data_IF_630634439036
#
_entry.id   IF_630634439036
#
_cell.length_a   1.000
_cell.length_b   1.000
_cell.length_c   1.000
_cell.angle_alpha   90.00
_cell.angle_beta   90.00
_cell.angle_gamma   90.00
#
_symmetry.space_group_name_H-M   'P 1'
#
loop_
_entity.id
_entity.type
_entity.pdbx_description
1 polymer ?
#
# COMPACT_ATOMS: atom_id res chain seq x y z
N UNK A 1 -12.19 -18.08 48.11
CA UNK A 1 -11.17 -18.20 46.95
C UNK A 1 -11.86 -17.94 45.78
N UNK A 2 -11.95 -16.50 45.16
CA UNK A 2 -12.69 -16.12 43.75
C UNK A 2 -11.49 -16.36 43.20
N UNK A 3 -12.19 -16.83 41.63
CA UNK A 3 -10.93 -17.23 40.71
C UNK A 3 -10.57 -15.65 40.61
N UNK A 4 -9.01 -15.75 40.23
CA UNK A 4 -8.40 -14.52 40.02
C UNK A 4 -8.58 -14.25 38.28
N UNK A 5 -9.40 -13.46 37.98
CA UNK A 5 -9.54 -12.90 36.57
C UNK A 5 -8.36 -13.08 35.90
N UNK A 6 -7.66 -13.26 35.38
CA UNK A 6 -6.15 -13.33 34.63
C UNK A 6 -6.26 -11.95 33.74
N UNK A 7 -5.67 -10.70 34.35
CA UNK A 7 -5.56 -9.49 33.52
C UNK A 7 -5.42 -9.82 31.88
N UNK A 8 -6.05 -8.98 31.03
CA UNK A 8 -5.59 -9.23 29.79
C UNK A 8 -4.00 -8.93 29.66
N UNK A 9 -2.78 -9.21 29.09
CA UNK A 9 -1.68 -9.17 29.22
C UNK A 9 -1.75 -7.79 28.07
N UNK A 10 -0.59 -7.10 28.71
CA UNK A 10 -0.15 -5.58 28.03
C UNK A 10 0.46 -6.13 26.69
N UNK A 11 -0.70 -5.82 25.46
CA UNK A 11 -0.20 -5.92 24.22
C UNK A 11 1.57 -5.86 23.87
N UNK A 12 2.03 -6.51 23.08
CA UNK A 12 3.11 -6.99 22.64
C UNK A 12 3.98 -5.71 21.60
N UNK A 13 5.29 -4.71 22.18
CA UNK A 13 5.33 -4.02 21.44
C UNK A 13 6.60 -4.24 19.92
N UNK A 14 6.79 -5.94 20.55
CA UNK A 14 7.66 -6.93 19.55
C UNK A 14 6.94 -6.52 18.38
N UNK A 15 7.84 -6.25 16.90
CA UNK A 15 7.28 -6.28 15.60
C UNK A 15 6.57 -7.20 15.10
N UNK A 16 6.89 -8.61 15.42
CA UNK A 16 6.56 -9.43 14.62
C UNK A 16 5.10 -9.63 15.44
N UNK A 17 4.78 -9.09 16.66
CA UNK A 17 4.08 -9.62 17.24
C UNK A 17 2.25 -8.28 16.98
N UNK A 18 2.87 -7.27 16.55
CA UNK A 18 1.91 -6.35 15.37
C UNK A 18 1.79 -6.89 14.24
N UNK A 19 3.06 -7.20 13.35
CA UNK A 19 2.77 -7.89 11.79
C UNK A 19 1.76 -8.86 12.31
N UNK A 20 1.82 -9.69 12.49
CA UNK A 20 0.79 -11.01 12.53
C UNK A 20 -0.50 -10.38 13.39
N UNK A 21 -0.84 -9.38 14.24
CA UNK A 21 -2.02 -8.95 14.65
C UNK A 21 -2.80 -8.22 13.64
N UNK A 22 -2.02 -7.19 12.47
CA UNK A 22 -2.64 -6.89 11.48
C UNK A 22 -3.06 -8.06 10.04
N UNK A 23 -1.73 -8.69 10.01
CA UNK A 23 -2.09 -10.23 9.05
C UNK A 23 -3.69 -10.37 9.33
N UNK A 24 -3.86 -10.90 10.79
CA UNK A 24 -5.40 -11.62 11.19
C UNK A 24 -6.76 -10.41 11.17
N UNK A 25 -5.84 -9.56 11.71
CA UNK A 25 -7.31 -8.32 11.34
C UNK A 25 -7.34 -8.17 9.35
N UNK A 26 -6.43 -8.34 9.11
CA UNK A 26 -7.02 -8.00 7.21
C UNK A 26 -7.68 -10.03 6.90
N UNK A 27 -6.72 -10.67 7.46
CA UNK A 27 -8.34 -11.78 6.93
C UNK A 27 -9.18 -11.94 7.26
N UNK A 28 -9.34 -11.89 8.95
CA UNK A 28 -10.73 -11.90 9.62
C UNK A 28 -11.78 -10.64 9.49
N UNK A 29 -11.47 -9.93 9.10
CA UNK A 29 -12.37 -8.39 9.14
C UNK A 29 -12.06 -7.56 8.02
N UNK A 30 -10.99 -8.20 6.95
CA UNK A 30 -11.08 -7.62 5.35
C UNK A 30 -10.69 -5.82 5.76
N UNK A 31 -9.75 -6.01 6.62
CA UNK A 31 -9.27 -4.34 6.72
C UNK A 31 -7.74 -4.17 6.22
N UNK A 32 -7.99 -2.86 5.25
CA UNK A 32 -6.83 -2.25 5.44
C UNK A 32 -5.42 -2.36 5.70
N UNK A 33 -4.20 -2.92 5.26
CA UNK A 33 -3.42 -2.62 5.89
C UNK A 33 -2.92 -1.55 5.96
N UNK A 34 -2.43 -0.22 5.43
CA UNK A 34 -2.32 0.84 5.37
C UNK A 34 -3.65 1.66 6.48
N UNK A 35 -4.52 0.92 6.73
CA UNK A 35 -5.31 1.72 7.95
C UNK A 35 -4.68 1.43 8.90
N UNK A 36 -4.61 0.23 9.51
CA UNK A 36 -4.67 -0.73 10.48
C UNK A 36 -2.70 -0.12 11.33
N UNK A 37 -1.86 -0.47 10.30
CA UNK A 37 -0.53 -0.76 10.70
C UNK A 37 -0.27 0.65 10.85
N UNK A 38 -0.32 2.08 10.73
CA UNK A 38 0.45 3.04 11.22
C UNK A 38 -0.78 3.56 13.10
N UNK A 39 -1.63 3.24 12.69
CA UNK A 39 -2.28 3.12 14.13
C UNK A 39 -2.11 2.34 15.52
N UNK A 40 -1.98 0.73 15.06
CA UNK A 40 -1.28 -0.37 16.18
C UNK A 40 0.17 0.19 16.23
N UNK A 41 1.06 1.01 15.41
CA UNK A 41 2.17 1.40 15.17
C UNK A 41 2.54 2.33 16.86
N UNK A 42 1.29 3.18 16.21
CA UNK A 42 1.29 4.69 17.67
C UNK A 42 0.62 3.99 19.00
N UNK A 43 -0.02 2.82 18.68
CA UNK A 43 -0.83 2.74 19.71
C UNK A 43 0.02 1.82 21.02
N UNK A 44 1.27 1.37 20.18
CA UNK A 44 2.38 0.34 20.87
C UNK A 44 3.85 1.30 21.32
N UNK A 45 3.68 2.66 20.87
CA UNK A 45 5.04 3.82 21.14
C UNK A 45 6.02 2.54 20.08
N UNK A 46 5.47 1.78 18.78
CA UNK A 46 7.17 1.05 18.17
C UNK A 46 7.21 1.83 16.83
N UNK A 47 8.52 2.37 17.25
CA UNK A 47 9.29 3.63 16.17
C UNK A 47 10.25 3.03 15.76
N UNK A 48 10.76 3.71 14.82
CA UNK A 48 12.19 3.72 13.72
C UNK A 48 12.89 2.41 13.12
N UNK A 49 13.36 1.43 14.03
CA UNK A 49 13.93 0.43 13.09
C UNK A 49 12.74 -0.81 13.52
N UNK A 50 12.26 -0.41 14.60
CA UNK A 50 11.25 -1.61 15.29
C UNK A 50 9.68 -1.50 14.20
N UNK A 51 9.29 0.01 13.80
CA UNK A 51 8.19 0.24 12.91
C UNK A 51 8.85 -0.17 11.69
N UNK A 52 10.42 0.01 10.87
CA UNK A 52 10.34 -0.59 9.77
C UNK A 52 10.14 -2.10 10.05
N UNK A 53 10.50 -2.91 10.74
CA UNK A 53 10.53 -4.24 11.00
C UNK A 53 9.19 -4.62 11.13
N UNK A 54 8.27 -4.17 11.42
CA UNK A 54 7.00 -4.53 11.48
C UNK A 54 6.05 -3.79 10.14
N UNK A 55 6.65 -3.10 9.78
CA UNK A 55 6.51 -2.57 8.42
C UNK A 55 6.64 -3.62 6.90
N UNK A 56 8.12 -4.41 7.24
CA UNK A 56 8.47 -4.94 6.29
C UNK A 56 7.76 -6.67 6.64
N UNK A 57 7.44 -6.67 7.51
CA UNK A 57 7.10 -8.12 8.17
C UNK A 57 5.74 -8.57 7.61
N UNK A 58 5.08 -7.07 7.93
CA UNK A 58 3.52 -7.25 7.11
C UNK A 58 3.28 -6.94 5.86
N UNK A 59 3.95 -6.24 5.19
CA UNK A 59 3.58 -5.83 3.89
C UNK A 59 4.43 -7.07 3.12
N UNK A 60 5.95 -7.22 3.41
CA UNK A 60 6.36 -8.35 2.53
C UNK A 60 5.45 -9.94 3.10
N UNK A 61 4.89 -10.54 3.92
CA UNK A 61 4.70 -11.77 4.19
C UNK A 61 3.50 -11.42 3.34
N UNK A 62 2.47 -10.46 2.81
CA UNK A 62 0.75 -10.40 2.50
C UNK A 62 1.60 -10.04 1.02
N UNK A 63 2.26 -9.15 0.90
CA UNK A 63 2.81 -9.35 -0.82
C UNK A 63 2.91 -10.65 -1.13
N UNK A 64 3.79 -11.76 -0.40
CA UNK A 64 4.14 -12.77 -1.40
C UNK A 64 3.01 -14.11 -0.37
N UNK A 65 1.96 -13.77 -0.16
CA UNK A 65 1.24 -14.72 0.83
C UNK A 65 0.81 -16.10 -0.56
N UNK A 66 0.50 -15.60 -1.76
CA UNK A 66 0.50 -16.59 -2.55
C UNK A 66 1.42 -18.15 -2.96
N UNK A 67 2.83 -17.35 -2.71
CA UNK A 67 3.92 -17.89 -3.01
C UNK A 67 4.25 -18.83 -1.35
N UNK A 68 4.00 -18.22 -0.34
CA UNK A 68 4.30 -19.00 1.01
C UNK A 68 2.72 -19.79 1.42
N UNK A 69 2.09 -19.53 0.92
CA UNK A 69 0.82 -20.67 0.79
C UNK A 69 0.87 -21.49 -0.24
N UNK A 70 1.65 -22.11 -0.91
CA UNK A 70 1.80 -22.79 -2.09
C UNK A 70 3.11 -23.74 -1.23
N UNK A 71 4.01 -23.41 -1.00
CA UNK A 71 4.79 -23.38 -0.13
C UNK A 71 4.66 -24.35 0.96
N UNK A 72 3.86 -23.78 2.39
CA UNK A 72 3.16 -24.01 3.59
C UNK A 72 1.91 -25.87 3.17
N UNK A 73 1.39 -25.67 2.02
CA UNK A 73 0.71 -26.42 1.63
C UNK A 73 1.29 -27.74 1.34
N UNK A 74 2.36 -27.70 0.28
CA UNK A 74 3.35 -28.84 -0.12
C UNK A 74 3.95 -29.69 1.43
N UNK A 75 3.67 -28.47 2.35
CA UNK A 75 4.64 -29.54 3.72
C UNK A 75 3.30 -29.99 4.81
N UNK A 76 2.82 -28.92 4.77
CA UNK A 76 1.85 -29.64 5.70
C UNK A 76 0.54 -30.37 4.83
N UNK A 77 0.24 -31.82 5.74
CA UNK A 77 -0.43 -33.31 4.96
C UNK A 77 -1.66 -32.60 5.73
N UNK A 78 -2.17 -31.87 6.13
CA UNK A 78 -3.28 -31.63 6.60
C UNK A 78 -4.01 -30.07 6.84
N UNK A 79 -5.29 -29.33 6.79
CA UNK A 79 -5.35 -28.36 6.97
C UNK A 79 -4.90 -27.05 8.18
N UNK A 80 -4.22 -26.43 7.71
CA UNK A 80 -3.55 -25.42 8.71
C UNK A 80 -5.19 -24.58 9.84
N UNK A 81 -4.75 -24.18 10.91
CA UNK A 81 -5.44 -23.27 11.11
C UNK A 81 -5.40 -21.77 11.11
N UNK A 82 -5.91 -21.53 10.49
CA UNK A 82 -5.67 -19.70 10.03
C UNK A 82 -5.12 -18.78 10.56
N UNK A 83 -4.98 -18.70 12.27
CA UNK A 83 -3.81 -18.11 12.61
C UNK A 83 -3.05 -18.84 13.22
N UNK A 84 -2.55 -20.04 12.78
CA UNK A 84 -1.26 -20.74 12.86
C UNK A 84 -0.71 -20.52 11.59
N UNK A 85 -1.57 -20.51 10.21
CA UNK A 85 -0.65 -20.48 8.95
C UNK A 85 -0.52 -18.72 8.97
N UNK A 86 -1.48 -17.65 9.26
CA UNK A 86 -0.42 -16.22 9.26
C UNK A 86 0.92 -16.60 9.69
N UNK A 87 1.09 -17.07 11.55
CA UNK A 87 2.30 -17.03 11.98
C UNK A 87 3.23 -17.96 10.90
N UNK A 88 3.01 -18.91 10.27
CA UNK A 88 3.66 -19.59 9.21
C UNK A 88 3.96 -18.83 8.44
N UNK A 89 3.33 -17.93 7.67
CA UNK A 89 3.19 -17.22 6.28
C UNK A 89 4.25 -15.92 7.19
N UNK A 90 4.35 -15.63 8.08
CA UNK A 90 5.19 -14.70 8.43
C UNK A 90 6.22 -14.80 8.98
N UNK A 91 6.83 -16.67 9.24
CA UNK A 91 8.04 -16.98 9.51
C UNK A 91 8.86 -17.64 8.10
N UNK A 92 7.75 -18.16 7.30
CA UNK A 92 8.50 -18.19 5.94
C UNK A 92 9.10 -16.75 5.46
N UNK A 93 8.12 -15.90 5.45
CA UNK A 93 8.72 -14.74 4.99
C UNK A 93 10.22 -14.21 4.97
N UNK A 94 10.36 -14.28 7.04
CA UNK A 94 11.42 -14.21 7.29
C UNK A 94 13.02 -14.88 7.05
N UNK A 95 12.07 -16.40 6.78
CA UNK A 95 13.34 -17.39 5.72
C UNK A 95 13.78 -17.03 4.60
N UNK A 96 12.86 -16.72 3.71
CA UNK A 96 13.15 -16.75 2.62
C UNK A 96 13.37 -15.61 1.72
N UNK A 97 12.74 -14.42 2.72
CA UNK A 97 12.84 -12.82 1.83
C UNK A 97 13.36 -12.00 2.92
N UNK A 98 14.04 -12.40 3.78
CA UNK A 98 15.13 -11.52 4.68
C UNK A 98 16.17 -11.65 5.02
N UNK A 99 17.00 -10.89 5.77
CA UNK A 99 18.20 -11.16 6.08
C UNK A 99 18.20 -11.78 7.66
N UNK A 100 17.33 -12.81 7.95
CA UNK A 100 17.41 -13.07 9.29
C UNK A 100 17.74 -14.52 9.65
N UNK A 101 18.67 -14.65 10.42
CA UNK A 101 19.43 -15.84 10.82
C UNK A 101 17.86 -17.34 11.22
N UNK A 102 18.33 -18.05 10.03
CA UNK A 102 17.02 -19.54 10.13
C UNK A 102 16.93 -19.40 11.31
N UNK A 103 17.52 -19.88 12.49
CA UNK A 103 17.25 -20.25 13.97
C UNK A 103 16.38 -19.06 14.56
N UNK A 104 17.05 -17.83 14.61
CA UNK A 104 16.40 -16.76 14.94
C UNK A 104 14.93 -16.33 14.81
N UNK A 105 15.03 -16.61 12.79
CA UNK A 105 13.36 -16.52 12.31
C UNK A 105 12.37 -17.99 13.31
N UNK A 106 13.03 -19.05 13.15
CA UNK A 106 11.92 -19.79 14.00
C UNK A 106 11.95 -20.00 15.21
N UNK A 107 12.76 -19.79 15.94
CA UNK A 107 12.65 -19.28 17.67
C UNK A 107 11.52 -18.11 18.12
N UNK A 108 11.58 -17.19 17.18
CA UNK A 108 11.17 -16.20 17.52
C UNK A 108 9.58 -16.38 16.97
N UNK A 109 9.04 -17.17 16.01
CA UNK A 109 8.06 -17.05 15.36
C UNK A 109 7.64 -18.06 16.32
N UNK A 110 7.45 -19.50 16.76
CA UNK A 110 8.03 -20.55 17.60
C UNK A 110 7.34 -19.79 19.43
N UNK A 111 7.87 -19.10 19.50
CA UNK A 111 7.72 -18.14 20.83
C UNK A 111 6.27 -16.93 20.62
N UNK A 112 6.39 -16.34 19.76
CA UNK A 112 5.57 -15.87 19.36
C UNK A 112 3.90 -16.37 19.24
N UNK A 113 4.20 -17.84 18.58
CA UNK A 113 2.70 -18.42 18.49
C UNK A 113 2.47 -19.34 20.12
N UNK A 114 3.84 -19.67 20.77
CA UNK A 114 3.59 -19.91 22.08
C UNK A 114 2.20 -18.86 23.25
N UNK A 115 2.67 -17.52 22.60
CA UNK A 115 2.23 -16.32 23.44
C UNK A 115 0.94 -15.97 23.06
N UNK A 116 0.71 -16.61 22.02
CA UNK A 116 -0.66 -15.36 21.06
C UNK A 116 -1.91 -16.81 20.51
N UNK A 117 -1.35 -17.79 20.62
CA UNK A 117 -2.25 -18.82 20.22
C UNK A 117 -2.42 -20.24 21.48
N UNK A 118 -0.82 -20.57 21.88
CA UNK A 118 -0.84 -21.33 22.45
C UNK A 118 0.33 -22.34 22.45
N UNK A 119 0.59 -23.26 23.34
CA UNK A 119 1.57 -24.35 23.38
C UNK A 119 1.43 -25.59 22.36
N UNK A 120 0.27 -25.71 21.92
CA UNK A 120 -0.46 -27.08 21.20
C UNK A 120 0.43 -26.95 19.74
N UNK A 121 0.30 -25.68 19.11
CA UNK A 121 0.45 -25.52 17.77
C UNK A 121 2.17 -25.44 17.53
N UNK A 122 2.73 -24.46 18.89
CA UNK A 122 4.29 -24.88 19.11
C UNK A 122 5.06 -25.62 18.17
N UNK A 123 4.97 -26.68 18.70
CA UNK A 123 5.52 -27.67 18.24
C UNK A 123 5.67 -28.37 16.25
N UNK A 124 4.10 -28.28 16.14
CA UNK A 124 4.05 -27.84 14.24
C UNK A 124 4.41 -26.51 13.72
N UNK A 125 4.23 -25.78 14.05
CA UNK A 125 5.26 -24.72 13.59
C UNK A 125 6.60 -24.64 13.45
N UNK A 126 7.24 -25.01 14.68
CA UNK A 126 8.52 -25.16 14.55
C UNK A 126 9.17 -26.54 13.74
N UNK A 127 8.44 -27.21 13.34
CA UNK A 127 8.80 -28.72 12.66
C UNK A 127 8.50 -28.49 11.15
N UNK A 128 7.66 -27.16 10.82
CA UNK A 128 7.28 -26.68 9.22
C UNK A 128 8.35 -25.84 9.12
N UNK A 129 8.56 -24.77 9.72
CA UNK A 129 9.54 -23.66 9.29
C UNK A 129 10.79 -24.57 9.48
N UNK A 130 11.42 -25.29 10.24
CA UNK A 130 12.38 -25.89 10.20
C UNK A 130 12.85 -26.26 8.37
N UNK A 131 11.49 -26.58 7.84
CA UNK A 131 11.34 -28.02 6.70
C UNK A 131 11.29 -26.49 5.60
N UNK A 132 10.88 -25.39 5.92
CA UNK A 132 11.20 -24.15 5.11
C UNK A 132 12.28 -23.69 4.36
N UNK A 133 13.10 -23.78 5.79
CA UNK A 133 14.59 -23.15 6.29
C UNK A 133 15.49 -24.14 5.58
N UNK A 134 14.85 -25.45 4.90
CA UNK A 134 15.78 -26.38 4.44
C UNK A 134 16.30 -26.39 2.42
N UNK A 135 15.38 -24.43 2.03
CA UNK A 135 15.59 -24.54 0.87
C UNK A 135 15.76 -23.08 0.53
N UNK A 136 16.27 -22.35 -0.23
CA UNK A 136 16.35 -21.01 -0.70
C UNK A 136 14.74 -20.55 -1.22
N UNK A 137 14.41 -19.34 -1.40
CA UNK A 137 12.82 -19.31 -2.31
C UNK A 137 13.30 -19.75 -3.71
N UNK A 138 14.00 -19.78 -4.43
CA UNK A 138 14.19 -20.56 -5.64
C UNK A 138 13.76 -21.64 -5.99
N UNK A 139 14.61 -22.44 -4.96
CA UNK A 139 14.72 -24.34 -4.87
C UNK A 139 12.91 -24.08 -4.16
N UNK A 140 12.41 -23.58 -3.92
CA UNK A 140 10.81 -23.85 -3.45
C UNK A 140 10.24 -23.11 -4.42
N UNK A 141 10.20 -22.30 -5.31
CA UNK A 141 9.52 -21.98 -6.35
C UNK A 141 9.58 -23.16 -7.45
N UNK A 142 10.69 -23.86 -8.04
CA UNK A 142 10.87 -24.90 -8.63
C UNK A 142 10.36 -26.27 -7.97
N UNK A 143 9.98 -26.42 -6.96
CA UNK A 143 9.10 -27.92 -6.18
C UNK A 143 7.77 -27.00 -6.26
N UNK A 144 7.31 -26.08 -5.77
CA UNK A 144 6.29 -25.82 -6.08
C UNK A 144 4.94 -25.64 -7.56
N UNK A 145 6.84 -25.47 -8.65
CA UNK A 145 5.46 -24.85 -9.80
C UNK A 145 5.88 -26.16 -10.78
N UNK A 146 6.39 -26.86 -10.09
CA UNK A 146 6.90 -28.30 -11.14
C UNK A 146 5.61 -28.92 -11.45
N UNK A 147 5.54 -29.16 -13.22
CA UNK A 147 4.66 -29.74 -14.11
C UNK A 147 3.45 -28.61 -14.10
N UNK A 148 3.65 -27.17 -13.40
CA UNK A 148 2.05 -26.62 -13.80
C UNK A 148 2.88 -26.17 -15.24
N UNK A 149 1.07 -25.13 -15.72
CA UNK A 149 1.18 -24.87 -16.70
C UNK A 149 2.36 -23.11 -16.25
N UNK A 150 2.62 -22.32 -17.61
CA UNK A 150 3.43 -21.20 -17.35
C UNK A 150 2.38 -20.28 -16.62
N UNK A 151 0.78 -20.19 -16.83
CA UNK A 151 0.35 -19.11 -15.98
C UNK A 151 -0.11 -19.02 -14.52
N UNK A 152 -0.19 -21.02 -14.23
CA UNK A 152 0.19 -20.97 -13.08
C UNK A 152 1.66 -21.02 -12.42
N UNK A 153 2.07 -20.95 -12.68
CA UNK A 153 3.91 -20.91 -12.30
C UNK A 153 3.85 -19.70 -12.26
N UNK A 154 3.44 -18.74 -13.24
CA UNK A 154 3.64 -17.27 -12.63
C UNK A 154 2.77 -16.93 -11.49
N UNK A 155 1.68 -17.15 -11.34
CA UNK A 155 0.65 -17.15 -10.27
C UNK A 155 1.08 -17.25 -8.87
N UNK A 156 1.90 -18.34 -8.91
CA UNK A 156 2.87 -19.13 -7.59
C UNK A 156 3.88 -18.10 -7.54
N UNK A 157 4.93 -17.79 -8.49
CA UNK A 157 6.06 -16.75 -8.81
C UNK A 157 6.09 -15.87 -8.27
N UNK A 158 4.99 -14.96 -8.68
CA UNK A 158 4.66 -14.06 -8.25
C UNK A 158 3.49 -13.40 -7.42
N UNK A 159 2.90 -14.41 -6.64
CA UNK A 159 2.14 -14.26 -5.73
C UNK A 159 0.67 -13.82 -6.23
N UNK A 160 0.22 -13.68 -7.04
CA UNK A 160 -0.94 -13.48 -7.81
C UNK A 160 -1.85 -14.45 -7.85
N UNK A 161 -3.09 -13.81 -7.61
CA UNK A 161 -4.21 -14.88 -8.38
C UNK A 161 -4.74 -14.89 -9.48
N UNK A 162 -4.79 -16.80 -9.96
CA UNK A 162 -4.81 -16.84 -11.32
C UNK A 162 -5.38 -15.80 -12.26
N UNK A 163 -6.85 -15.18 -11.40
CA UNK A 163 -7.37 -14.62 -12.07
C UNK A 163 -7.17 -13.14 -12.62
N UNK A 164 -6.10 -12.79 -11.89
CA UNK A 164 -5.26 -11.46 -12.03
C UNK A 164 -4.34 -11.26 -12.92
N UNK A 165 -3.63 -12.49 -12.46
CA UNK A 165 -2.93 -12.66 -14.26
C UNK A 165 -3.53 -12.70 -15.44
N UNK A 166 -4.82 -13.33 -15.14
CA UNK A 166 -5.23 -13.80 -16.41
C UNK A 166 -5.75 -12.47 -17.17
N UNK A 167 -6.42 -11.27 -16.42
CA UNK A 167 -7.00 -10.08 -16.58
C UNK A 167 -5.53 -9.53 -17.10
N UNK A 168 -4.79 -9.35 -16.24
CA UNK A 168 -3.29 -8.23 -16.55
C UNK A 168 -2.62 -8.38 -17.97
N UNK A 169 -3.37 -10.21 -18.30
CA UNK A 169 -2.86 -10.43 -19.52
C UNK A 169 -3.61 -9.80 -20.99
N UNK A 170 -5.01 -9.85 -20.65
CA UNK A 170 -5.79 -9.65 -21.61
C UNK A 170 -5.97 -7.91 -21.75
N UNK A 171 -5.45 -7.30 -20.61
CA UNK A 171 -4.89 -5.77 -21.03
C UNK A 171 -3.72 -5.33 -21.81
N UNK A 172 -2.52 -6.15 -21.52
CA UNK A 172 -1.37 -6.42 -22.21
C UNK A 172 -2.38 -7.04 -23.69
N UNK A 173 -2.95 -7.48 -23.90
CA UNK A 173 -3.53 -8.14 -25.39
C UNK A 173 -3.65 -6.73 -25.76
N UNK A 174 -4.20 -5.97 -25.42
CA UNK A 174 -5.03 -4.70 -26.16
C UNK A 174 -4.14 -3.76 -26.92
N UNK A 175 -2.94 -3.40 -25.76
CA UNK A 175 -1.95 -2.62 -26.54
C UNK A 175 -0.84 -3.57 -27.12
N UNK A 176 -1.37 -5.02 -27.51
CA UNK A 176 0.11 -5.67 -28.45
C UNK A 176 1.18 -5.93 -27.47
N UNK A 177 1.13 -6.04 -26.24
CA UNK A 177 2.53 -5.94 -24.94
C UNK A 177 2.37 -7.51 -24.35
N UNK A 178 1.69 -8.94 -25.19
CA UNK A 178 1.19 -10.23 -24.00
C UNK A 178 2.47 -10.43 -23.22
N UNK A 179 4.08 -9.75 -24.38
CA UNK A 179 5.16 -10.87 -23.35
C UNK A 179 6.20 -9.49 -22.27
N UNK A 180 5.02 -8.25 -21.97
CA UNK A 180 5.95 -7.66 -20.54
C UNK A 180 5.04 -7.88 -19.21
N UNK A 181 3.89 -8.92 -19.70
CA UNK A 181 3.29 -9.82 -18.24
C UNK A 181 3.92 -10.24 -17.22
N UNK A 182 5.39 -11.01 -17.17
CA UNK A 182 6.11 -11.28 -16.45
C UNK A 182 6.65 -9.90 -15.44
N UNK A 183 7.25 -8.76 -16.31
CA UNK A 183 7.69 -7.87 -16.14
C UNK A 183 6.97 -7.10 -15.40
N UNK A 184 5.50 -6.72 -15.44
CA UNK A 184 4.27 -6.03 -14.98
C UNK A 184 3.93 -6.79 -13.48
N UNK A 185 3.98 -7.84 -13.78
CA UNK A 185 3.94 -8.64 -12.18
C UNK A 185 5.06 -8.55 -11.32
N UNK A 186 6.40 -8.61 -11.97
CA UNK A 186 7.66 -8.20 -11.03
C UNK A 186 7.61 -6.87 -10.64
N UNK A 187 7.06 -6.04 -11.46
CA UNK A 187 6.75 -4.28 -11.18
C UNK A 187 5.54 -4.45 -9.90
N UNK A 188 4.33 -4.84 -9.76
CA UNK A 188 3.65 -4.90 -8.63
C UNK A 188 4.10 -5.49 -7.28
N UNK A 189 5.21 -6.32 -7.40
CA UNK A 189 5.45 -7.20 -6.32
C UNK A 189 6.65 -5.95 -5.53
N UNK A 190 7.41 -5.73 -6.41
CA UNK A 190 8.27 -4.24 -5.67
C UNK A 190 7.77 -3.55 -4.44
N UNK A 191 8.84 -3.51 -3.29
CA UNK A 191 7.89 -2.55 -2.08
C UNK A 191 8.28 -1.15 -2.87
N UNK A 192 6.90 -0.56 -2.78
CA UNK A 192 6.42 0.77 -3.27
C UNK A 192 7.78 1.89 -2.47
N UNK A 193 8.09 2.82 -3.10
CA UNK A 193 8.75 3.65 -3.48
C UNK A 193 7.63 5.12 -2.84
N UNK A 194 7.99 5.68 -2.05
CA UNK A 194 7.38 6.34 -1.10
C UNK A 194 7.79 8.16 -2.33
N UNK A 195 6.61 8.12 -3.05
CA UNK A 195 7.03 9.47 -3.88
C UNK A 195 6.43 10.63 -3.07
N UNK A 196 7.19 11.66 -2.89
CA UNK A 196 6.08 12.99 -2.28
C UNK A 196 6.33 13.79 -3.94
N UNK A 197 4.99 15.13 -3.66
CA UNK A 197 5.02 15.94 -5.05
C UNK A 197 5.05 17.27 -4.16
N UNK A 198 5.92 17.79 -5.04
CA UNK A 198 5.86 19.91 -4.29
C UNK A 198 4.94 20.74 -4.84
N UNK A 199 4.12 21.34 -4.66
CA UNK A 199 3.18 21.97 -5.04
C UNK A 199 3.54 23.66 -5.55
N UNK A 200 3.46 23.79 -6.65
CA UNK A 200 3.76 25.27 -7.33
C UNK A 200 3.25 26.02 -6.72
N UNK A 201 4.35 27.12 -6.40
CA UNK A 201 3.78 28.70 -5.63
C UNK A 201 4.18 28.40 -4.01
N UNK A 202 3.86 27.06 -3.86
CA UNK A 202 4.12 27.05 -2.06
C UNK A 202 5.45 26.39 -1.83
N UNK A 203 5.68 25.16 -2.73
CA UNK A 203 7.54 24.84 -2.68
C UNK A 203 7.89 24.78 -3.98
N UNK A 204 9.13 24.31 -3.88
CA UNK A 204 9.62 23.60 -5.31
C UNK A 204 10.39 22.14 -4.95
N UNK A 205 10.48 21.39 -5.88
CA UNK A 205 10.83 20.24 -5.54
C UNK A 205 12.75 20.44 -5.10
N UNK A 206 13.32 20.98 -5.30
CA UNK A 206 14.58 21.19 -4.53
C UNK A 206 14.35 21.61 -2.97
N UNK A 207 13.61 22.09 -2.63
CA UNK A 207 12.81 22.05 -1.01
C UNK A 207 12.85 20.34 -0.12
N UNK A 208 12.84 20.03 -1.17
CA UNK A 208 12.09 18.96 -0.46
C UNK A 208 13.36 17.35 -0.88
N UNK A 209 13.51 16.28 0.38
CA UNK A 209 14.68 15.43 0.73
C UNK A 209 14.06 14.41 -0.79
N UNK A 210 15.11 13.59 -0.78
CA UNK A 210 15.06 12.15 -1.66
C UNK A 210 15.86 12.91 -3.24
N UNK A 211 15.47 11.39 -4.07
CA UNK A 211 16.15 12.02 -5.38
C UNK A 211 14.88 12.41 -6.27
N UNK A 212 15.27 13.36 -7.55
CA UNK A 212 14.65 13.22 -8.43
C UNK A 212 13.42 12.36 -8.87
N UNK A 213 11.97 12.94 -8.97
CA UNK A 213 11.43 11.59 -9.48
C UNK A 213 11.39 11.46 -11.12
N UNK A 214 11.14 9.78 -11.32
CA UNK A 214 11.24 10.05 -13.16
C UNK A 214 10.60 10.03 -14.18
N UNK A 215 9.68 10.67 -14.03
CA UNK A 215 8.40 10.86 -14.69
C UNK A 215 8.11 12.43 -14.78
N UNK A 216 7.67 12.71 -13.15
CA UNK A 216 6.89 14.05 -12.81
C UNK A 216 7.79 15.15 -12.32
N UNK A 217 8.01 16.42 -12.84
CA UNK A 217 8.59 17.29 -12.71
C UNK A 217 8.55 17.70 -11.27
N UNK A 218 7.32 17.59 -10.34
CA UNK A 218 7.13 17.77 -9.33
C UNK A 218 7.40 17.06 -7.90
N UNK A 219 8.13 16.03 -8.63
CA UNK A 219 8.20 14.23 -7.62
C UNK A 219 9.61 14.55 -7.34
N UNK A 220 9.73 14.16 -5.71
CA UNK A 220 10.93 13.35 -5.35
C UNK A 220 10.91 11.97 -4.74
N UNK A 221 12.04 11.29 -4.76
CA UNK A 221 11.69 9.78 -4.61
C UNK A 221 12.38 9.86 -3.17
N UNK A 222 12.02 9.77 -2.01
CA UNK A 222 11.94 9.70 -0.60
C UNK A 222 12.76 8.60 -0.15
N UNK A 223 14.36 8.36 -0.06
CA UNK A 223 14.99 7.55 0.19
C UNK A 223 14.86 6.80 1.67
N UNK A 224 13.92 7.20 2.63
CA UNK A 224 13.47 6.95 3.86
C UNK A 224 12.87 8.31 4.75
N UNK A 225 12.86 7.55 5.85
CA UNK A 225 11.93 8.43 7.00
C UNK A 225 10.73 8.81 6.59
N UNK A 226 10.09 9.32 7.90
CA UNK A 226 8.65 9.62 8.18
C UNK A 226 8.40 11.06 6.95
N UNK A 227 7.57 10.99 6.01
CA UNK A 227 6.87 12.18 5.00
C UNK A 227 6.47 12.90 5.98
N UNK A 228 5.74 12.43 7.43
CA UNK A 228 4.89 13.20 7.82
C UNK A 228 5.34 14.15 8.85
N UNK A 229 6.67 13.88 8.72
CA UNK A 229 8.33 14.64 9.18
C UNK A 229 8.64 15.88 8.79
N UNK A 230 8.14 15.72 7.51
CA UNK A 230 8.91 17.28 6.54
C UNK A 230 8.00 18.05 6.77
N UNK A 231 8.47 19.45 6.91
CA UNK A 231 7.86 20.87 7.05
C UNK A 231 6.95 21.05 6.25
N UNK A 232 7.41 21.01 4.67
CA UNK A 232 6.72 21.42 3.55
C UNK A 232 5.33 20.66 3.36
N UNK A 233 5.33 19.06 3.68
CA UNK A 233 4.50 17.97 3.65
C UNK A 233 3.15 18.34 4.97
N UNK A 234 3.97 18.88 6.32
CA UNK A 234 3.14 19.03 7.56
C UNK A 234 2.40 20.62 7.21
N UNK A 235 3.18 21.44 6.57
CA UNK A 235 2.41 22.59 6.48
C UNK A 235 1.75 22.83 4.86
N UNK A 236 0.98 21.29 3.97
CA UNK A 236 0.54 21.54 3.03
C UNK A 236 0.75 22.17 1.97
N UNK A 237 2.40 22.57 1.87
CA UNK A 237 3.42 23.30 0.24
C UNK A 237 3.71 22.01 -0.21
N UNK A 238 3.52 20.64 0.37
CA UNK A 238 4.07 18.99 -0.57
C UNK A 238 2.62 18.02 0.10
N UNK A 239 3.05 17.17 -0.28
CA UNK A 239 2.35 15.85 -0.42
C UNK A 239 3.31 14.36 -0.48
N UNK A 240 2.26 13.61 -0.56
CA UNK A 240 2.96 12.07 -0.79
C UNK A 240 1.84 11.72 -1.42
N UNK A 241 2.46 11.43 -3.06
CA UNK A 241 1.92 10.94 -4.33
C UNK A 241 2.42 10.51 -5.12
N UNK A 242 2.17 9.73 -5.35
CA UNK A 242 2.79 8.40 -6.56
C UNK A 242 3.07 9.60 -7.88
N UNK A 243 4.27 9.75 -9.12
CA UNK A 243 4.41 9.88 -9.70
C UNK A 243 3.31 9.73 -11.51
N UNK A 244 2.85 8.70 -11.10
CA UNK A 244 1.45 8.63 -11.81
C UNK A 244 0.42 9.24 -11.62
N UNK A 245 -0.24 9.37 -10.55
CA UNK A 245 -1.09 10.65 -9.87
C UNK A 245 -0.52 11.90 -10.11
N UNK A 246 0.84 13.01 -10.22
CA UNK A 246 0.82 13.50 -10.37
C UNK A 246 0.60 13.97 -12.27
N UNK A 247 1.24 13.18 -12.38
CA UNK A 247 1.25 13.47 -14.01
C UNK A 247 -0.23 13.14 -15.13
N UNK A 248 -1.40 12.69 -14.16
CA UNK A 248 -3.00 13.07 -14.13
C UNK A 248 -2.85 14.28 -14.40
N UNK A 249 -2.45 15.37 -13.24
CA UNK A 249 -2.58 16.56 -13.20
C UNK A 249 -2.42 17.40 -13.98
N UNK A 250 -0.74 16.80 -14.05
CA UNK A 250 0.05 17.44 -14.65
C UNK A 250 -0.49 17.57 -16.49
N UNK A 251 -1.28 17.00 -17.15
CA UNK A 251 -1.80 16.07 -18.51
C UNK A 251 -3.17 17.02 -18.56
N UNK A 252 -3.97 17.08 -17.39
CA UNK A 252 -5.07 17.69 -17.90
C UNK A 252 -4.12 19.27 -17.60
N UNK A 253 -3.97 19.70 -16.88
CA UNK A 253 -3.61 21.35 -16.91
C UNK A 253 -2.87 21.18 -17.93
N UNK A 254 -2.12 20.77 -19.12
CA UNK A 254 -1.07 21.11 -19.85
C UNK A 254 -2.49 21.06 -21.50
N UNK A 255 -3.41 20.39 -21.32
CA UNK A 255 -4.29 19.88 -22.00
C UNK A 255 -4.64 21.57 -22.71
N UNK A 256 -4.79 21.21 -24.54
CA UNK A 256 -5.70 22.63 -24.38
C UNK A 256 -6.76 22.75 -25.04
N UNK A 257 -7.18 24.28 -24.15
CA UNK A 257 -8.28 24.56 -24.36
C UNK A 257 -8.99 25.25 -24.69
N UNK A 258 -10.53 25.38 -24.95
CA UNK A 258 -10.69 26.44 -26.19
C UNK A 258 -11.59 27.44 -25.29
N UNK A 259 -11.17 28.76 -25.12
CA UNK A 259 -11.81 29.77 -24.69
C UNK A 259 -11.41 30.04 -23.46
N UNK A 260 -12.11 30.29 -22.31
CA UNK A 260 -11.91 30.82 -20.81
C UNK A 260 -10.84 29.20 -20.12
N UNK A 261 -10.02 29.54 -19.11
CA UNK A 261 -9.36 28.79 -18.58
C UNK A 261 -8.75 29.06 -16.98
N UNK A 262 -10.14 29.09 -16.66
CA UNK A 262 -10.66 30.45 -15.19
C UNK A 262 -10.97 28.94 -14.01
N UNK A 263 -11.83 28.29 -14.56
CA UNK A 263 -12.42 27.23 -13.65
C UNK A 263 -12.52 25.48 -14.39
N UNK A 264 -11.72 25.24 -12.96
CA UNK A 264 -11.68 23.91 -12.85
C UNK A 264 -12.53 22.82 -12.05
N UNK A 265 -12.67 21.67 -12.11
CA UNK A 265 -12.97 20.62 -11.59
C UNK A 265 -12.31 19.07 -11.30
N UNK A 266 -12.49 19.17 -9.76
CA UNK A 266 -12.22 17.56 -9.56
C UNK A 266 -13.39 17.03 -8.48
N UNK A 267 -13.86 16.13 -10.03
CA UNK A 267 -15.13 15.92 -9.56
C UNK A 267 -15.47 14.12 -8.42
N UNK A 268 -14.53 13.80 -8.26
CA UNK A 268 -14.17 12.78 -7.17
C UNK A 268 -12.58 12.74 -6.91
N UNK A 269 -12.60 14.00 -6.14
CA UNK A 269 -11.56 14.27 -4.94
C UNK A 269 -10.83 13.49 -4.24
N UNK A 270 -11.87 12.70 -3.65
CA UNK A 270 -11.00 12.10 -1.99
C UNK A 270 -9.62 11.46 -2.07
N UNK A 271 -8.81 11.17 -1.83
CA UNK A 271 -8.47 12.08 -0.63
C UNK A 271 -7.48 13.45 -0.95
N UNK A 272 -7.73 13.58 -1.98
CA UNK A 272 -6.99 15.76 -2.37
C UNK A 272 -5.83 15.45 -2.76
N UNK A 273 -5.29 14.62 -3.43
CA UNK A 273 -3.41 14.52 -3.90
C UNK A 273 -3.39 14.73 -5.23
N UNK A 274 -4.46 14.71 -5.78
CA UNK A 274 -4.75 15.15 -7.17
C UNK A 274 -5.24 17.40 -7.23
N UNK A 275 -6.32 16.89 -6.48
CA UNK A 275 -6.62 18.61 -5.75
C UNK A 275 -6.00 19.40 -5.98
N UNK A 276 -4.73 18.60 -4.56
CA UNK A 276 -4.37 19.72 -4.35
C UNK A 276 -2.54 20.10 -5.42
N UNK A 277 -2.25 19.17 -6.28
CA UNK A 277 -1.19 19.45 -7.16
C UNK A 277 -2.08 20.01 -8.30
N UNK A 278 -3.05 20.14 -8.50
CA UNK A 278 -4.42 20.36 -9.64
C UNK A 278 -4.76 22.00 -8.97
N UNK A 279 -4.78 22.09 -8.03
CA UNK A 279 -4.97 23.55 -7.36
C UNK A 279 -4.23 24.21 -7.34
N UNK A 280 -2.84 23.61 -7.13
CA UNK A 280 -1.40 24.12 -7.47
C UNK A 280 -1.49 24.90 -8.70
N UNK A 281 -1.60 24.54 -9.31
CA UNK A 281 -1.19 24.62 -11.00
C UNK A 281 -1.91 25.39 -11.33
N UNK A 282 -3.58 25.40 -10.46
CA UNK A 282 -4.28 26.48 -11.11
C UNK A 282 -4.70 27.86 -10.49
N UNK A 283 -3.70 27.70 -9.12
CA UNK A 283 -3.49 29.37 -8.78
C UNK A 283 -2.74 30.19 -9.38
N UNK A 284 -1.48 29.15 -10.01
CA UNK A 284 -0.39 30.19 -11.09
C UNK A 284 -1.03 30.29 -12.40
N UNK A 285 -2.01 30.06 -12.10
CA UNK A 285 -2.47 30.57 -13.94
C UNK A 285 -3.85 31.52 -13.91
N UNK A 286 -4.16 31.64 -12.29
CA UNK A 286 -5.35 32.44 -11.68
C UNK A 286 -6.64 31.86 -11.96
N UNK A 287 -6.71 30.68 -12.44
CA UNK A 287 -7.60 29.82 -11.78
C UNK A 287 -8.50 29.83 -10.70
N UNK A 288 -9.26 28.98 -10.65
CA UNK A 288 -9.98 28.25 -9.41
C UNK A 288 -10.18 27.03 -9.39
N UNK A 289 -10.17 26.26 -8.45
CA UNK A 289 -10.91 24.56 -8.75
C UNK A 289 -11.96 24.65 -7.80
N UNK A 290 -12.75 23.47 -8.32
CA UNK A 290 -13.90 22.75 -7.09
C UNK A 290 -13.75 21.39 -7.25
N UNK A 291 -13.42 21.53 -5.79
CA UNK A 291 -13.03 19.82 -5.12
C UNK A 291 -14.11 19.19 -5.16
N UNK A 292 -14.78 17.78 -5.52
CA UNK A 292 -16.38 17.29 -4.99
C UNK A 292 -15.62 16.20 -4.68
N UNK A 293 -16.06 15.70 -3.71
CA UNK A 293 -16.37 14.01 -2.65
C UNK A 293 -17.67 13.99 -1.89
N UNK A 294 -17.79 12.61 -2.78
CA UNK A 294 -19.56 12.13 -2.42
C UNK A 294 -19.25 12.14 -0.99
N UNK A 295 -18.14 11.70 -0.39
CA UNK A 295 -18.09 11.38 1.25
C UNK A 295 -17.84 12.53 2.04
N UNK A 296 -18.44 12.80 2.92
CA UNK A 296 -18.55 13.61 4.05
C UNK A 296 -16.69 13.47 4.28
N UNK A 297 -16.47 12.34 4.95
CA UNK A 297 -15.06 12.45 5.86
C UNK A 297 -13.89 12.02 4.89
N UNK A 298 -14.34 11.75 3.60
CA UNK A 298 -12.80 12.05 2.42
C UNK A 298 -12.85 13.25 2.40
N UNK A 299 -14.03 13.80 2.04
CA UNK A 299 -14.26 15.81 1.84
C UNK A 299 -13.21 16.36 3.00
N UNK A 300 -12.94 15.91 4.15
CA UNK A 300 -12.64 16.18 5.38
C UNK A 300 -11.03 16.30 5.10
N UNK A 301 -10.64 15.01 4.76
CA UNK A 301 -8.99 14.42 4.08
C UNK A 301 -8.71 15.27 2.63
N UNK A 302 -9.81 15.27 1.90
CA UNK A 302 -9.62 16.79 0.86
C UNK A 302 -9.03 18.44 1.07
N UNK A 303 -10.09 18.72 2.55
CA UNK A 303 -9.90 19.69 3.04
C UNK A 303 -8.48 19.94 3.41
N UNK A 304 -8.17 18.74 4.33
CA UNK A 304 -6.95 19.05 4.65
C UNK A 304 -5.73 19.05 4.29
N UNK A 305 -6.03 18.03 2.58
CA UNK A 305 -5.11 17.87 1.31
C UNK A 305 -4.77 19.90 0.96
N UNK A 306 -5.27 20.45 1.00
CA UNK A 306 -5.58 21.63 0.39
C UNK A 306 -5.95 22.45 1.08
N UNK A 307 -5.25 22.59 2.74
CA UNK A 307 -5.22 23.34 3.38
C UNK A 307 -4.14 24.94 3.13
N UNK A 308 -3.25 24.60 2.53
CA UNK A 308 -2.65 26.17 1.79
C UNK A 308 -2.92 26.84 0.53
N UNK A 309 -4.08 26.22 -0.13
CA UNK A 309 -4.27 27.06 -1.33
C UNK A 309 -5.86 27.94 -0.99
N UNK A 310 -5.75 28.90 -1.22
CA UNK A 310 -7.09 29.56 -0.98
C UNK A 310 -7.85 29.85 -2.38
N UNK A 311 -7.87 29.03 -3.28
CA UNK A 311 -8.09 29.73 -4.67
C UNK A 311 -9.21 28.06 -5.05
N UNK A 312 -9.51 27.17 -3.76
CA UNK A 312 -10.10 25.86 -4.10
C UNK A 312 -10.91 26.11 -2.76
N UNK A 313 -12.32 25.46 -3.61
CA UNK A 313 -13.33 25.19 -2.95
C UNK A 313 -13.81 23.69 -3.00
N UNK A 314 -14.36 22.93 -1.32
CA UNK A 314 -14.34 22.18 -1.79
C UNK A 314 -16.13 21.51 -1.25
N UNK A 315 -16.28 20.91 -2.04
CA UNK A 315 -17.83 20.56 -2.09
C UNK A 315 -18.24 19.05 -1.56
N UNK A 316 -19.27 18.91 -1.67
CA UNK A 316 -20.11 17.11 -0.79
C UNK A 316 -21.36 16.69 -1.75
N UNK A 317 -21.20 16.39 -3.11
CA UNK A 317 -22.19 16.09 -4.37
C UNK A 317 -22.01 14.68 -4.81
N UNK A 318 -22.99 14.21 -4.83
CA UNK A 318 -22.82 13.13 -5.82
C UNK A 318 -22.73 13.46 -7.53
N UNK A 319 -21.59 13.42 -7.72
CA UNK A 319 -20.53 14.01 -9.19
C UNK A 319 -22.25 13.70 -10.21
N UNK A 320 -22.73 12.86 -10.29
CA UNK A 320 -23.78 12.68 -11.25
C UNK A 320 -24.71 13.21 -11.48
N UNK A 321 -25.11 14.24 -10.06
CA UNK A 321 -26.34 14.80 -9.96
C UNK A 321 -25.73 16.38 -9.56
N UNK A 322 -24.61 17.00 -9.39
CA UNK A 322 -23.77 17.62 -8.62
C UNK A 322 -24.58 19.08 -9.40
N UNK A 323 -24.71 20.04 -8.46
CA UNK A 323 -25.76 21.17 -8.53
C UNK A 323 -24.87 22.47 -9.88
N UNK A 324 -23.92 21.93 -10.73
CA UNK A 324 -23.31 22.68 -11.76
C UNK A 324 -23.64 22.95 -13.21
N UNK A 325 -23.70 23.90 -13.01
CA UNK A 325 -24.45 23.95 -14.69
C UNK A 325 -23.87 23.06 -15.88
N UNK A 326 -24.17 22.65 -17.20
CA UNK A 326 -23.15 22.28 -18.12
C UNK A 326 -22.50 23.77 -18.61
N UNK A 327 -21.25 23.00 -18.84
CA UNK A 327 -20.49 23.44 -19.59
C UNK A 327 -19.92 24.89 -18.82
N UNK A 328 -20.38 24.63 -17.45
CA UNK A 328 -19.94 26.01 -16.42
C UNK A 328 -17.77 25.84 -16.10
N UNK A 329 -17.43 24.24 -16.30
CA UNK A 329 -16.37 24.51 -15.86
C UNK A 329 -15.19 24.08 -17.62
N UNK A 330 -14.19 24.51 -17.70
CA UNK A 330 -13.33 24.37 -18.54
C UNK A 330 -12.24 23.17 -18.41
N UNK A 331 -11.62 22.91 -17.25
CA UNK A 331 -11.07 21.67 -17.23
C UNK A 331 -11.82 20.76 -16.44
N UNK A 332 -12.11 19.32 -16.34
CA UNK A 332 -12.42 18.29 -15.72
C UNK A 332 -11.57 17.00 -15.33
N UNK A 333 -11.00 17.04 -14.37
CA UNK A 333 -10.73 15.92 -13.32
C UNK A 333 -11.79 14.35 -13.33
N UNK A 334 -12.28 13.46 -13.67
CA UNK A 334 -12.73 12.48 -13.11
C UNK A 334 -11.70 11.33 -12.50
N UNK A 335 -11.38 10.94 -11.13
CA UNK A 335 -10.58 9.95 -10.48
C UNK A 335 -11.21 8.78 -9.85
N UNK A 336 -12.21 8.32 -10.78
CA UNK A 336 -13.29 7.20 -10.39
C UNK A 336 -13.31 6.45 -9.68
N UNK A 337 -13.89 6.28 -8.87
CA UNK A 337 -14.07 4.78 -7.68
C UNK A 337 -13.63 3.54 -8.56
N UNK A 338 -12.37 2.93 -8.68
CA UNK A 338 -11.82 1.84 -9.22
C UNK A 338 -11.95 0.62 -8.35
N UNK A 339 -11.14 -0.50 -8.61
CA UNK A 339 -11.32 -1.86 -7.96
C UNK A 339 -10.04 -1.88 -7.54
#
# INVERSE_FOLDING_TARGET
>A
MSPSVASPKAPSSDPRSVALEVMRAVDERQAYVNLILPGLLRERGVEGRDAALATELTHGTIRRQGTYDAILDTLAKREIDPAVRDALRLGAHQLLSMRVPSHAAVSTTVSLVRRDIGHKPAGFVNAVLRRVAEKDLEMWLDVVTRGLDDDAALSIRTSHPRWIVDELRKALRVIDAPDELPALLAADNAPPRVTLVSRPGLSSPDDLPGDPGTVSPYAKILTGGDPGEIPEVRDGRAGVQDEGSQMVAVTLAEASVEGSDSRWLDLCAGPGGKAALLGAIAAQRGATLVANEVQPHRADLVRQAVRALENIEVTVHDGREGPWESGSFDRVIVDAPCT
#
